data_IF_080851496571
#
_entry.id   IF_080851496571
#
_cell.length_a   1.000
_cell.length_b   1.000
_cell.length_c   1.000
_cell.angle_alpha   90.00
_cell.angle_beta   90.00
_cell.angle_gamma   90.00
#
_symmetry.space_group_name_H-M   'P 1'
#
loop_
_entity.id
_entity.type
_entity.pdbx_description
1 polymer ?
#
# COMPACT_ATOMS: atom_id res chain seq x y z
N UNK A 1 -24.54 -7.42 25.76
CA UNK A 1 -23.47 -8.43 25.90
C UNK A 1 -23.36 -8.52 24.32
N UNK A 2 -24.16 -8.27 23.26
CA UNK A 2 -24.10 -8.61 21.98
C UNK A 2 -23.01 -7.52 21.77
N UNK A 3 -22.98 -6.12 21.71
CA UNK A 3 -22.05 -5.38 21.17
C UNK A 3 -20.68 -6.10 21.60
N UNK A 4 -20.21 -6.14 22.71
CA UNK A 4 -19.36 -6.41 23.00
C UNK A 4 -18.42 -7.82 21.61
N UNK A 5 -19.27 -8.44 21.64
CA UNK A 5 -19.32 -9.57 20.92
C UNK A 5 -19.24 -9.09 19.25
N UNK A 6 -19.84 -8.42 18.99
CA UNK A 6 -19.78 -8.38 17.65
C UNK A 6 -18.43 -7.37 17.55
N UNK A 7 -18.24 -6.34 18.09
CA UNK A 7 -16.56 -5.73 17.96
C UNK A 7 -15.72 -6.82 18.05
N UNK A 8 -15.46 -7.61 18.90
CA UNK A 8 -14.68 -8.68 18.65
C UNK A 8 -14.97 -9.69 17.63
N UNK A 9 -15.93 -10.27 17.26
CA UNK A 9 -16.32 -11.17 15.78
C UNK A 9 -15.64 -9.84 14.63
N UNK A 10 -15.61 -8.75 14.86
CA UNK A 10 -15.35 -7.90 13.63
C UNK A 10 -14.02 -7.65 13.28
N UNK A 11 -13.23 -7.79 15.12
CA UNK A 11 -11.65 -7.48 15.11
C UNK A 11 -10.97 -8.82 14.93
N UNK A 12 -12.00 -10.03 14.61
CA UNK A 12 -11.17 -11.36 14.11
C UNK A 12 -11.33 -11.32 12.68
N UNK A 13 -12.56 -11.06 11.76
CA UNK A 13 -12.84 -10.80 10.86
C UNK A 13 -11.64 -9.71 9.70
N UNK A 14 -11.49 -8.52 10.15
CA UNK A 14 -10.84 -7.57 10.07
C UNK A 14 -8.93 -8.38 10.09
N UNK A 15 -8.51 -8.86 11.75
CA UNK A 15 -7.70 -9.07 11.31
C UNK A 15 -7.07 -10.72 10.91
N UNK A 16 -8.05 -11.39 10.23
CA UNK A 16 -7.70 -12.68 9.14
C UNK A 16 -7.91 -11.71 7.73
N UNK A 17 -8.93 -11.01 7.23
CA UNK A 17 -8.47 -10.21 5.63
C UNK A 17 -7.14 -9.45 5.93
N UNK A 18 -6.73 -8.50 7.03
CA UNK A 18 -5.54 -8.42 6.54
C UNK A 18 -4.57 -9.42 6.92
N UNK A 19 -4.59 -10.64 7.72
CA UNK A 19 -3.33 -11.65 7.66
C UNK A 19 -3.19 -11.82 6.19
N UNK A 20 -4.36 -12.23 5.59
CA UNK A 20 -4.62 -12.63 3.72
C UNK A 20 -3.99 -11.70 2.96
N UNK A 21 -4.04 -10.67 2.98
CA UNK A 21 -3.53 -9.11 2.26
C UNK A 21 -2.03 -8.99 2.70
N UNK A 22 -1.33 -9.40 3.99
CA UNK A 22 -0.34 -9.05 4.43
C UNK A 22 0.63 -10.16 3.48
N UNK A 23 0.22 -11.24 3.90
CA UNK A 23 1.03 -12.27 2.95
C UNK A 23 1.22 -12.39 1.71
N UNK A 24 0.90 -11.58 0.68
CA UNK A 24 0.38 -10.93 -0.24
C UNK A 24 1.76 -9.54 -0.48
N UNK A 25 2.19 -9.18 0.20
CA UNK A 25 3.41 -7.79 0.62
C UNK A 25 4.55 -8.28 -0.48
N UNK A 26 5.33 -9.32 -0.54
CA UNK A 26 6.12 -9.45 -1.07
C UNK A 26 5.92 -9.42 -2.59
N UNK A 27 4.81 -10.59 -2.72
CA UNK A 27 4.31 -10.54 -4.34
C UNK A 27 3.95 -9.03 -5.46
N UNK A 28 3.40 -8.62 -3.99
CA UNK A 28 3.29 -7.04 -4.35
C UNK A 28 4.72 -5.89 -4.47
N UNK A 29 5.41 -6.33 -3.87
CA UNK A 29 6.44 -5.50 -3.78
C UNK A 29 7.26 -6.05 -4.97
N UNK A 30 7.24 -7.07 -5.43
CA UNK A 30 8.09 -7.66 -6.73
C UNK A 30 7.33 -7.07 -8.24
N UNK A 31 5.80 -6.82 -7.69
CA UNK A 31 4.94 -6.38 -8.91
C UNK A 31 5.55 -4.58 -9.00
N UNK A 32 5.50 -3.68 -7.96
CA UNK A 32 6.26 -2.59 -7.89
C UNK A 32 7.26 -2.62 -8.94
N UNK A 33 8.51 -3.63 -8.86
CA UNK A 33 9.36 -3.10 -9.29
C UNK A 33 9.60 -3.40 -10.63
N UNK A 34 8.84 -4.38 -11.48
CA UNK A 34 8.10 -5.06 -12.52
C UNK A 34 7.39 -3.74 -12.90
N UNK A 35 6.68 -2.96 -12.77
CA UNK A 35 5.84 -1.58 -12.91
C UNK A 35 7.05 -0.40 -13.34
N UNK A 36 7.69 -0.45 -11.90
CA UNK A 36 9.05 0.53 -12.58
C UNK A 36 9.40 -0.08 -13.49
N UNK A 37 10.07 -1.26 -13.64
CA UNK A 37 10.88 -0.64 -14.38
C UNK A 37 10.42 -1.18 -16.03
N UNK A 38 9.13 -1.58 -15.98
CA UNK A 38 8.48 -1.02 -17.66
C UNK A 38 8.16 0.14 -17.66
N UNK A 39 8.00 1.24 -16.99
CA UNK A 39 7.90 2.56 -17.39
C UNK A 39 9.16 2.99 -17.34
N UNK A 40 10.25 2.51 -16.76
CA UNK A 40 11.87 3.05 -16.97
C UNK A 40 12.04 2.65 -18.77
N UNK A 41 11.95 1.24 -19.39
CA UNK A 41 12.21 1.35 -20.32
C UNK A 41 11.36 1.90 -21.50
N UNK A 42 10.22 2.30 -21.06
CA UNK A 42 9.23 3.20 -22.20
C UNK A 42 10.16 4.40 -22.02
N UNK A 43 10.43 5.04 -20.83
CA UNK A 43 10.68 6.16 -20.83
C UNK A 43 12.44 6.50 -21.65
N UNK A 44 13.20 5.20 -21.24
CA UNK A 44 14.07 5.20 -22.33
C UNK A 44 14.30 5.20 -23.57
N UNK A 45 13.37 4.32 -24.06
CA UNK A 45 12.83 3.97 -25.88
C UNK A 45 11.82 5.52 -25.90
N UNK A 46 12.05 6.24 -25.54
CA UNK A 46 10.84 7.34 -26.24
C UNK A 46 9.85 6.91 -26.46
N UNK A 47 8.69 6.13 -25.81
CA UNK A 47 7.51 5.62 -26.00
C UNK A 47 6.73 6.60 -26.57
N UNK A 48 5.39 6.63 -27.01
CA UNK A 48 4.46 7.34 -27.09
C UNK A 48 3.86 7.91 -25.46
N UNK A 49 3.30 9.30 -25.56
CA UNK A 49 2.92 9.41 -24.48
C UNK A 49 1.74 8.96 -23.68
N UNK A 50 1.04 8.19 -24.76
CA UNK A 50 -0.45 7.00 -24.15
C UNK A 50 0.02 6.41 -23.40
N UNK A 51 1.08 5.34 -23.90
CA UNK A 51 2.08 4.42 -23.08
C UNK A 51 2.45 4.96 -22.15
N UNK A 52 3.19 5.96 -22.12
CA UNK A 52 4.06 6.60 -20.72
C UNK A 52 3.25 6.80 -19.76
N UNK A 53 1.58 6.98 -19.89
CA UNK A 53 0.58 6.95 -18.95
C UNK A 53 0.17 5.92 -18.62
N UNK A 54 0.15 5.07 -19.17
CA UNK A 54 -0.80 4.17 -18.99
C UNK A 54 0.68 2.97 -18.15
N UNK A 55 2.08 3.18 -18.25
CA UNK A 55 2.28 2.47 -17.52
C UNK A 55 3.03 3.32 -15.84
N UNK A 56 2.32 4.38 -16.29
CA UNK A 56 2.61 5.23 -14.89
C UNK A 56 1.28 4.56 -14.45
N UNK A 57 -0.25 4.59 -14.48
CA UNK A 57 -0.93 3.86 -14.14
C UNK A 57 -1.02 2.81 -13.62
N UNK A 58 -0.21 1.97 -14.48
CA UNK A 58 -0.12 0.59 -13.85
C UNK A 58 1.04 0.51 -12.25
N UNK A 59 2.31 1.72 -12.43
CA UNK A 59 3.02 1.73 -11.05
C UNK A 59 2.06 2.35 -10.15
N UNK A 60 0.86 3.04 -10.33
CA UNK A 60 0.29 3.64 -8.90
C UNK A 60 -0.63 3.04 -9.06
N UNK A 61 -1.27 1.72 -9.38
CA UNK A 61 -2.32 0.99 -9.01
C UNK A 61 -0.92 -0.33 -7.95
N UNK A 62 0.11 -0.69 -8.29
CA UNK A 62 0.87 -1.58 -7.59
C UNK A 62 1.40 -0.87 -6.72
N UNK A 63 1.77 0.36 -6.39
CA UNK A 63 2.62 0.92 -5.44
C UNK A 63 1.10 1.06 -4.51
N UNK A 64 -0.70 1.27 -4.78
CA UNK A 64 -1.37 1.31 -3.73
C UNK A 64 -1.96 -0.10 -3.29
N UNK A 65 -1.11 -1.19 -4.07
CA UNK A 65 -1.83 -2.49 -3.28
C UNK A 65 -0.77 -2.72 -2.51
N UNK A 66 0.62 -2.68 -2.94
CA UNK A 66 1.27 -2.83 -2.13
C UNK A 66 1.63 -2.08 -0.43
N UNK A 67 1.17 -0.90 -0.75
CA UNK A 67 0.88 -0.30 0.12
C UNK A 67 -0.35 -0.39 1.22
N UNK A 68 -0.86 -1.03 1.01
CA UNK A 68 -2.76 -1.41 1.62
C UNK A 68 -1.98 -2.95 2.33
N UNK A 69 -1.03 -3.81 1.43
CA UNK A 69 -0.78 -4.87 2.14
C UNK A 69 0.21 -4.52 3.25
N UNK A 70 1.15 -3.82 2.67
CA UNK A 70 2.15 -2.93 4.17
C UNK A 70 1.38 -2.46 5.34
N UNK A 71 0.49 -1.09 5.50
CA UNK A 71 -0.41 -1.34 6.48
C UNK A 71 -0.86 -2.51 7.04
N UNK A 72 -1.97 -3.64 6.54
CA UNK A 72 -2.14 -4.34 7.11
C UNK A 72 -1.40 -5.36 7.79
N UNK A 73 -0.17 -5.52 6.83
CA UNK A 73 1.12 -6.16 8.04
C UNK A 73 1.20 -5.49 8.98
N UNK A 74 1.61 -3.81 9.45
CA UNK A 74 1.62 -3.39 10.34
C UNK A 74 0.11 -3.55 11.50
N UNK A 75 -1.11 -3.76 10.97
CA UNK A 75 -2.23 -3.66 11.50
C UNK A 75 -2.37 -5.40 12.44
N UNK A 76 -1.53 -6.45 11.79
CA UNK A 76 -1.60 -7.89 12.16
C UNK A 76 -0.96 -7.96 13.32
N UNK A 77 0.36 -7.37 12.76
CA UNK A 77 1.70 -6.93 14.39
C UNK A 77 1.27 -6.61 15.41
N UNK A 78 0.35 -5.21 15.25
CA UNK A 78 -0.51 -4.95 16.57
C UNK A 78 -1.46 -6.10 17.08
N UNK A 79 -2.03 -6.87 16.67
CA UNK A 79 -3.13 -7.69 17.19
C UNK A 79 -4.18 -7.54 16.95
N UNK A 80 -5.42 -8.55 17.41
CA UNK A 80 -6.40 -8.19 17.62
C UNK A 80 -7.65 -7.04 18.27
N UNK A 81 -6.41 -6.71 19.56
CA UNK A 81 -7.05 -5.42 20.40
C UNK A 81 -6.66 -4.58 19.77
N UNK A 82 -5.88 -4.05 18.74
CA UNK A 82 -5.47 -3.01 18.14
C UNK A 82 -6.90 -2.50 17.39
N UNK A 83 -7.56 -3.10 17.01
CA UNK A 83 -8.70 -2.86 16.32
C UNK A 83 -9.84 -1.91 16.93
N UNK A 84 -10.15 -2.24 18.26
CA UNK A 84 -10.95 -2.17 19.37
C UNK A 84 -10.14 -0.87 20.35
N UNK A 85 -9.24 -1.10 20.84
CA UNK A 85 -8.24 -0.26 21.65
C UNK A 85 -6.89 0.82 20.95
N UNK A 86 -7.18 2.14 21.05
CA UNK A 86 -6.48 3.07 20.75
C UNK A 86 -5.36 3.34 21.22
N UNK A 87 -5.35 3.17 22.85
CA UNK A 87 -4.22 2.78 23.82
C UNK A 87 -3.23 1.56 23.34
N UNK A 88 -4.00 1.13 23.42
CA UNK A 88 -3.07 -0.61 23.03
C UNK A 88 -2.51 -0.59 21.77
N UNK A 89 -3.35 0.28 20.36
CA UNK A 89 -2.36 0.15 19.49
C UNK A 89 -1.06 1.08 19.53
N UNK A 90 -1.12 2.68 20.28
CA UNK A 90 -0.17 3.25 20.14
C UNK A 90 0.92 2.41 20.92
N UNK A 91 0.72 1.80 22.20
CA UNK A 91 1.93 1.21 23.10
C UNK A 91 2.63 0.57 22.19
N UNK A 92 1.54 -0.66 20.78
CA UNK A 92 2.07 -1.67 20.49
C UNK A 92 3.14 -0.66 18.89
N UNK A 93 2.42 0.11 18.61
CA UNK A 93 3.41 0.91 17.49
C UNK A 93 4.39 1.27 17.69
N UNK A 94 5.19 1.64 19.12
CA UNK A 94 6.52 1.87 19.48
C UNK A 94 7.79 0.74 19.54
N UNK A 95 6.78 -0.96 19.36
CA UNK A 95 7.87 -1.96 19.46
C UNK A 95 8.37 -1.97 18.22
N UNK A 96 9.77 -2.58 18.34
CA UNK A 96 10.90 -2.53 17.18
C UNK A 96 10.19 -2.87 15.51
N UNK A 97 9.45 -3.97 15.81
CA UNK A 97 8.84 -4.99 14.96
C UNK A 97 7.47 -4.04 14.19
N UNK A 98 6.73 -3.66 14.91
CA UNK A 98 5.59 -2.72 14.73
C UNK A 98 6.22 -1.55 13.91
N UNK A 99 7.52 -1.03 14.27
CA UNK A 99 7.70 0.47 14.18
C UNK A 99 8.95 0.06 12.76
N UNK A 100 9.32 -1.11 12.28
CA UNK A 100 9.53 -1.42 11.04
C UNK A 100 8.70 -1.57 10.11
N UNK A 101 7.50 -2.60 10.16
CA UNK A 101 6.50 -2.30 9.56
C UNK A 101 6.19 -1.01 8.93
N UNK A 102 5.81 -0.38 10.26
CA UNK A 102 5.03 1.26 9.52
C UNK A 102 6.07 2.15 8.76
N UNK A 103 7.35 1.74 9.12
CA UNK A 103 8.32 2.41 7.81
C UNK A 103 8.39 1.96 6.59
N UNK A 104 8.17 0.71 6.55
CA UNK A 104 8.21 -0.08 5.09
C UNK A 104 6.43 0.26 4.41
N UNK A 105 5.77 0.64 5.34
CA UNK A 105 4.06 1.58 4.74
C UNK A 105 4.75 2.34 4.41
N UNK A 106 4.79 3.54 4.87
CA UNK A 106 5.50 5.06 5.09
C UNK A 106 5.91 4.61 3.62
N UNK A 107 7.20 4.44 3.79
CA UNK A 107 7.95 4.42 2.53
C UNK A 107 7.14 3.95 0.84
N UNK A 108 6.15 3.62 0.99
CA UNK A 108 5.32 3.17 0.17
C UNK A 108 4.32 3.87 -0.12
N UNK A 109 3.96 4.81 0.73
CA UNK A 109 2.87 5.68 0.98
C UNK A 109 3.83 6.77 0.37
N UNK A 110 4.65 7.32 0.81
CA UNK A 110 5.66 8.35 0.27
C UNK A 110 5.53 8.40 -1.13
N UNK A 111 6.21 6.81 -1.59
CA UNK A 111 6.66 6.69 -3.31
C UNK A 111 5.54 6.92 -3.86
N UNK A 112 4.19 6.60 -3.46
CA UNK A 112 2.88 6.75 -4.20
C UNK A 112 2.61 7.83 -4.60
N UNK A 113 2.71 8.76 -3.16
CA UNK A 113 2.64 10.42 -3.36
C UNK A 113 3.52 11.39 -4.76
N UNK A 114 4.90 10.70 -4.22
CA UNK A 114 5.69 11.76 -5.12
C UNK A 114 5.89 10.74 -6.56
N UNK A 115 4.98 9.47 -6.62
CA UNK A 115 4.44 9.47 -8.26
C UNK A 115 3.32 10.10 -8.33
N UNK A 116 2.18 9.99 -8.25
CA UNK A 116 0.94 10.84 -8.66
C UNK A 116 1.45 12.26 -8.57
N UNK A 117 2.30 13.24 -7.89
CA UNK A 117 2.71 14.33 -7.83
C UNK A 117 3.54 14.52 -9.09
N UNK A 118 4.56 13.85 -9.25
CA UNK A 118 6.06 14.00 -10.55
C UNK A 118 6.13 12.71 -11.38
N UNK A 119 5.71 11.61 -11.33
CA UNK A 119 5.99 10.53 -11.87
C UNK A 119 4.91 10.17 -13.03
N UNK A 120 3.70 10.69 -13.12
CA UNK A 120 2.53 10.18 -14.06
C UNK A 120 2.37 11.19 -14.91
N UNK A 121 3.05 10.57 -16.12
CA UNK A 121 2.75 11.50 -17.51
C UNK A 121 0.97 11.75 -17.96
N UNK A 122 0.66 13.06 -18.10
CA UNK A 122 -0.19 13.05 -17.94
C UNK A 122 -0.73 13.42 -19.95
N UNK A 123 -1.66 12.91 -20.22
CA UNK A 123 -1.97 13.51 -21.98
C UNK A 123 -2.14 14.82 -22.10
N UNK A 124 -1.48 15.47 -22.71
CA UNK A 124 -1.85 16.89 -23.20
C UNK A 124 -3.71 16.66 -23.70
N UNK A 125 -4.06 17.89 -23.32
CA UNK A 125 -5.64 18.02 -23.32
C UNK A 125 -5.34 18.74 -25.06
N UNK A 126 -6.34 18.39 -26.04
CA UNK A 126 -6.14 18.73 -27.60
C UNK A 126 -6.84 20.17 -27.42
N UNK A 127 -6.08 20.93 -28.18
CA UNK A 127 -6.80 22.13 -28.38
C UNK A 127 -7.94 21.78 -29.02
N UNK A 128 -8.55 23.10 -28.65
CA UNK A 128 -10.09 23.09 -29.48
C UNK A 128 -10.06 23.92 -30.31
#
# INVERSE_FOLDING_TARGET
>A
MGLAKQSTAQARESLASDQERAERLPELLRAVAEAQEALERARTRNAPVEELNQRGVDLDAALTEAMRAAYARERTLVGPKGYEDRIHRRKRLARPRVREATRVAERLLTAREAHRLHGIQRVPRQAV
#
